data_IF_964825677401
#
_entry.id   IF_964825677401
#
_cell.length_a   1.000
_cell.length_b   1.000
_cell.length_c   1.000
_cell.angle_alpha   90.00
_cell.angle_beta   90.00
_cell.angle_gamma   90.00
#
_symmetry.space_group_name_H-M   'P 1'
#
loop_
_entity.id
_entity.type
_entity.pdbx_description
1 polymer ?
#
# COMPACT_ATOMS: atom_id res chain seq x y z
N UNK A 1 -11.87 -2.88 29.06
CA UNK A 1 -11.34 -4.39 28.62
C UNK A 1 -11.77 -4.55 27.10
N UNK A 2 -12.50 -3.51 26.50
CA UNK A 2 -12.60 -3.41 24.79
C UNK A 2 -11.70 -2.59 24.15
N UNK A 3 -11.17 -1.56 24.50
CA UNK A 3 -10.48 -0.73 23.50
C UNK A 3 -8.93 -1.89 23.49
N UNK A 4 -8.54 -2.50 24.12
CA UNK A 4 -6.96 -3.19 23.64
C UNK A 4 -7.51 -4.33 22.81
N UNK A 5 -8.23 -4.61 23.18
CA UNK A 5 -8.88 -5.61 22.16
C UNK A 5 -8.83 -5.37 20.91
N UNK A 6 -9.67 -4.18 20.74
CA UNK A 6 -9.74 -3.23 19.57
C UNK A 6 -8.40 -3.27 18.75
N UNK A 7 -7.60 -3.09 19.24
CA UNK A 7 -6.67 -2.03 18.95
C UNK A 7 -5.58 -3.23 18.60
N UNK A 8 -5.23 -4.69 19.36
CA UNK A 8 -4.61 -5.71 18.81
C UNK A 8 -5.12 -6.20 17.50
N UNK A 9 -6.37 -5.97 17.56
CA UNK A 9 -7.08 -6.79 16.65
C UNK A 9 -7.34 -5.71 14.58
N UNK A 10 -7.48 -4.49 14.95
CA UNK A 10 -7.74 -3.96 13.73
C UNK A 10 -7.10 -2.31 14.47
N UNK A 11 -5.92 -2.04 14.14
CA UNK A 11 -5.22 -0.98 14.58
C UNK A 11 -5.73 0.13 13.82
N UNK A 12 -6.02 -0.06 12.58
CA UNK A 12 -6.05 1.02 11.91
C UNK A 12 -7.94 1.98 12.09
N UNK A 13 -8.73 0.81 12.25
CA UNK A 13 -9.99 1.02 13.00
C UNK A 13 -10.08 1.93 14.00
N UNK A 14 -9.92 1.30 15.32
CA UNK A 14 -9.18 1.54 16.22
C UNK A 14 -8.64 3.03 16.73
N UNK A 15 -7.64 3.10 15.97
CA UNK A 15 -7.03 4.74 15.71
C UNK A 15 -8.64 6.15 15.23
N UNK A 16 -9.03 5.61 13.96
CA UNK A 16 -9.62 6.41 13.17
C UNK A 16 -11.05 6.70 14.86
N UNK A 17 -11.42 5.30 15.20
CA UNK A 17 -12.40 5.40 15.79
C UNK A 17 -12.10 6.41 17.48
N UNK A 18 -10.46 6.36 17.70
CA UNK A 18 -10.69 6.95 19.38
C UNK A 18 -10.31 8.73 18.84
N UNK A 19 -9.98 8.89 17.40
CA UNK A 19 -9.86 10.44 16.72
C UNK A 19 -11.31 10.99 17.05
N UNK A 20 -11.90 10.12 16.21
CA UNK A 20 -13.74 10.87 16.17
C UNK A 20 -14.18 10.58 18.31
N UNK A 21 -13.95 9.82 18.71
CA UNK A 21 -14.10 9.47 20.21
C UNK A 21 -13.74 11.34 20.97
N UNK A 22 -11.93 11.60 20.72
CA UNK A 22 -11.68 12.30 20.99
C UNK A 22 -12.20 14.36 20.74
N UNK A 23 -12.91 14.09 19.59
CA UNK A 23 -13.86 14.78 18.90
C UNK A 23 -14.92 15.26 19.96
N UNK A 24 -15.72 14.54 19.74
CA UNK A 24 -16.44 13.85 20.31
C UNK A 24 -16.82 14.54 22.10
N UNK A 25 -16.07 14.02 22.86
CA UNK A 25 -15.32 14.26 24.46
C UNK A 25 -15.12 15.88 24.00
N UNK A 26 -13.99 16.48 23.41
CA UNK A 26 -14.18 18.18 23.12
C UNK A 26 -14.96 18.54 22.96
N UNK A 27 -16.15 18.69 22.36
CA UNK A 27 -17.50 19.26 21.99
C UNK A 27 -18.33 19.09 22.65
N UNK A 28 -18.61 17.84 23.96
CA UNK A 28 -19.38 17.68 25.41
C UNK A 28 -18.98 18.40 26.17
N UNK A 29 -17.89 19.20 26.22
CA UNK A 29 -17.60 19.84 27.39
C UNK A 29 -16.52 19.12 28.01
N UNK A 30 -15.98 18.18 27.81
CA UNK A 30 -14.78 17.63 29.35
C UNK A 30 -14.16 18.33 29.70
N UNK A 31 -14.10 17.68 31.46
CA UNK A 31 -13.39 18.88 31.81
C UNK A 31 -11.99 18.52 32.08
N UNK A 32 -11.19 17.54 31.67
CA UNK A 32 -9.85 17.51 31.23
C UNK A 32 -8.52 18.29 30.71
N UNK A 33 -7.85 18.73 31.41
CA UNK A 33 -6.87 20.19 30.54
C UNK A 33 -6.59 19.08 29.73
N UNK A 34 -7.06 18.40 28.40
CA UNK A 34 -6.05 18.08 27.22
C UNK A 34 -6.39 18.77 26.34
N UNK A 35 -5.61 18.52 25.30
CA UNK A 35 -5.60 19.38 24.18
C UNK A 35 -6.04 18.33 23.52
N UNK A 36 -7.70 18.05 23.26
CA UNK A 36 -8.29 17.25 22.66
C UNK A 36 -8.31 17.10 21.07
N UNK A 37 -8.57 18.00 20.60
CA UNK A 37 -8.02 18.03 18.97
C UNK A 37 -6.79 18.04 18.50
N UNK A 38 -6.10 18.66 18.97
CA UNK A 38 -4.10 17.64 18.84
C UNK A 38 -4.16 16.43 18.99
N UNK A 39 -4.90 15.92 20.20
CA UNK A 39 -4.41 14.59 19.97
C UNK A 39 -5.48 13.64 19.43
N UNK A 40 -6.41 14.62 18.96
CA UNK A 40 -7.42 13.50 18.04
C UNK A 40 -6.61 13.45 16.34
N UNK A 41 -6.18 14.24 16.24
CA UNK A 41 -5.24 14.86 14.82
C UNK A 41 -4.36 14.07 14.69
N UNK A 42 -3.17 13.97 16.24
CA UNK A 42 -2.12 12.63 16.11
C UNK A 42 -2.60 11.14 15.80
N UNK A 43 -3.32 10.94 16.55
CA UNK A 43 -4.01 9.36 16.45
C UNK A 43 -5.04 9.19 15.19
N UNK A 44 -5.38 10.34 14.55
CA UNK A 44 -5.90 10.31 13.15
C UNK A 44 -5.00 9.72 12.03
N UNK A 45 -3.72 10.52 12.41
CA UNK A 45 -2.53 10.57 11.89
C UNK A 45 -2.05 9.28 11.56
N UNK A 46 -1.84 8.16 12.68
CA UNK A 46 -1.07 7.43 12.77
C UNK A 46 -1.77 6.24 11.77
N UNK A 47 -3.10 5.99 11.87
CA UNK A 47 -4.10 5.51 11.29
C UNK A 47 -3.81 5.78 9.67
N UNK A 48 -3.68 7.24 9.35
CA UNK A 48 -3.39 7.45 7.99
C UNK A 48 -1.97 7.23 7.10
N UNK A 49 -1.02 6.80 8.16
CA UNK A 49 0.36 6.19 8.06
C UNK A 49 0.19 5.17 7.35
N UNK A 50 -0.74 4.09 8.20
CA UNK A 50 -0.91 2.22 7.91
C UNK A 50 -1.63 2.58 6.29
N UNK A 51 -2.78 3.22 5.80
CA UNK A 51 -2.98 3.50 4.56
C UNK A 51 -2.14 4.13 3.89
N UNK A 52 -1.39 4.92 4.38
CA UNK A 52 -0.36 5.21 2.92
C UNK A 52 0.74 4.08 2.85
N UNK A 53 1.25 3.64 4.03
CA UNK A 53 2.30 2.33 4.01
C UNK A 53 1.65 1.34 2.72
N UNK A 54 0.32 0.76 3.39
CA UNK A 54 -0.49 0.15 1.91
C UNK A 54 -0.12 0.57 0.70
N UNK A 55 -0.70 1.70 0.09
CA UNK A 55 -0.82 2.38 -1.14
C UNK A 55 0.72 2.31 -1.59
N UNK A 56 1.91 2.35 -0.22
CA UNK A 56 3.32 2.58 -1.11
C UNK A 56 3.95 1.19 -1.34
N UNK A 57 3.16 -0.02 -0.87
CA UNK A 57 3.76 -1.45 -0.65
C UNK A 57 2.98 -1.98 -1.96
N UNK A 58 1.82 -1.57 -2.29
CA UNK A 58 1.01 -1.98 -3.43
C UNK A 58 1.66 -1.07 -4.39
N UNK A 59 2.35 -0.01 -4.73
CA UNK A 59 2.84 0.75 -5.63
C UNK A 59 4.20 -0.14 -6.12
N UNK A 60 5.02 -0.40 -5.21
CA UNK A 60 6.52 -0.72 -5.15
C UNK A 60 6.29 -1.99 -5.74
N UNK A 61 5.21 -3.00 -4.96
CA UNK A 61 4.38 -4.47 -6.08
C UNK A 61 4.36 -4.53 -7.38
N UNK A 62 3.62 -3.20 -7.82
CA UNK A 62 3.57 -2.81 -8.80
C UNK A 62 4.31 -2.41 -10.14
N UNK A 63 5.40 -1.51 -9.48
CA UNK A 63 6.56 -1.31 -10.36
C UNK A 63 7.66 -2.06 -11.07
N UNK A 64 7.86 -3.33 -9.86
CA UNK A 64 8.54 -4.17 -10.07
C UNK A 64 8.24 -5.56 -11.36
N UNK A 65 6.76 -6.13 -10.81
CA UNK A 65 5.72 -6.56 -11.91
C UNK A 65 5.84 -6.23 -13.33
N UNK A 66 5.85 -4.77 -13.21
CA UNK A 66 5.68 -4.13 -14.90
C UNK A 66 7.40 -3.94 -15.08
N UNK A 67 8.62 -4.33 -14.26
CA UNK A 67 9.99 -4.25 -14.79
C UNK A 67 10.09 -5.48 -15.28
N UNK A 68 9.72 -6.73 -14.31
CA UNK A 68 9.58 -8.45 -14.87
C UNK A 68 8.44 -8.26 -16.25
N UNK A 69 7.87 -7.55 -16.45
CA UNK A 69 6.79 -8.14 -17.62
C UNK A 69 7.46 -7.50 -18.84
N UNK A 70 8.10 -6.62 -18.71
CA UNK A 70 8.32 -5.03 -19.85
C UNK A 70 9.70 -5.72 -20.10
N UNK A 71 10.21 -5.29 -19.15
CA UNK A 71 12.14 -5.34 -19.40
C UNK A 71 12.78 -6.57 -19.81
N UNK A 72 13.58 -6.48 -20.70
CA UNK A 72 14.46 -7.51 -22.27
C UNK A 72 15.23 -8.35 -20.56
N UNK A 73 15.57 -7.58 -19.91
CA UNK A 73 17.03 -7.92 -19.44
C UNK A 73 17.13 -9.09 -17.95
N UNK A 74 18.06 -9.82 -18.45
CA UNK A 74 18.00 -10.88 -17.90
C UNK A 74 18.34 -10.58 -16.00
N UNK A 75 19.87 -9.80 -16.42
CA UNK A 75 20.44 -9.99 -14.74
C UNK A 75 19.72 -9.18 -13.85
N UNK A 76 18.66 -7.97 -13.78
CA UNK A 76 18.23 -6.92 -12.61
C UNK A 76 16.85 -7.74 -12.23
N UNK A 77 16.21 -8.94 -12.55
CA UNK A 77 15.35 -9.67 -12.65
C UNK A 77 14.98 -10.01 -10.73
N UNK A 78 15.94 -10.86 -10.51
CA UNK A 78 16.08 -11.97 -9.75
C UNK A 78 15.97 -10.50 -8.06
N UNK A 79 16.65 -9.55 -8.80
CA UNK A 79 16.41 -8.47 -7.67
C UNK A 79 14.80 -7.83 -7.59
N UNK A 80 14.41 -7.53 -8.86
CA UNK A 80 12.82 -7.05 -8.93
C UNK A 80 11.68 -8.38 -8.08
N UNK A 81 12.26 -9.69 -8.02
CA UNK A 81 11.42 -10.67 -7.74
C UNK A 81 11.97 -10.49 -6.23
N UNK A 82 13.11 -10.63 -5.92
CA UNK A 82 13.29 -10.04 -3.79
C UNK A 82 12.23 -9.18 -3.71
N UNK A 83 12.36 -7.89 -4.44
CA UNK A 83 11.66 -7.18 -3.53
C UNK A 83 9.82 -6.98 -3.79
N UNK A 84 9.81 -7.72 -5.16
CA UNK A 84 7.89 -8.09 -4.89
C UNK A 84 7.73 -8.83 -3.62
N UNK A 85 8.61 -10.22 -3.15
CA UNK A 85 8.23 -10.85 -2.56
C UNK A 85 8.48 -9.83 -0.82
N UNK A 86 9.68 -9.34 -0.93
CA UNK A 86 9.54 -8.30 0.39
C UNK A 86 8.13 -7.37 0.82
N UNK A 87 7.67 -6.38 -0.05
CA UNK A 87 6.61 -5.45 -0.32
C UNK A 87 5.37 -6.46 0.43
N UNK A 88 5.33 -7.79 -0.64
CA UNK A 88 4.10 -8.60 -0.55
C UNK A 88 3.87 -9.04 1.40
N UNK A 89 4.93 -9.61 1.59
CA UNK A 89 5.31 -9.82 3.02
C UNK A 89 5.19 -8.62 3.88
N UNK A 90 5.50 -7.99 4.03
CA UNK A 90 5.25 -6.52 4.37
C UNK A 90 3.71 -6.19 4.60
N UNK A 91 3.58 -5.97 3.54
CA UNK A 91 1.72 -5.41 3.12
C UNK A 91 0.97 -6.71 3.92
N UNK A 92 1.12 -8.10 3.88
CA UNK A 92 0.72 -8.99 4.54
C UNK A 92 0.47 -8.93 5.79
N UNK A 93 1.68 -8.32 6.69
CA UNK A 93 1.42 -7.79 8.26
C UNK A 93 0.99 -6.70 8.60
N UNK A 94 1.04 -5.22 7.69
CA UNK A 94 0.23 -4.42 8.34
C UNK A 94 -1.28 -4.83 7.97
N UNK A 95 -1.71 -5.15 6.83
CA UNK A 95 -2.98 -5.94 6.45
C UNK A 95 -3.64 -6.91 7.49
N UNK A 96 -2.91 -7.79 8.45
CA UNK A 96 -2.67 -8.36 9.24
C UNK A 96 -3.42 -7.87 11.15
N UNK A 97 -2.18 -7.03 10.90
CA UNK A 97 -2.55 -5.76 12.00
C UNK A 97 -3.52 -4.94 11.90
N UNK A 98 -4.51 -4.44 10.59
CA UNK A 98 -5.24 -3.80 10.14
C UNK A 98 -5.95 -4.14 9.67
N UNK A 99 -6.67 -5.25 9.45
CA UNK A 99 -7.64 -5.68 8.85
C UNK A 99 -8.87 -5.38 8.10
N UNK A 100 -9.36 -4.40 8.56
CA UNK A 100 -10.20 -3.46 7.82
C UNK A 100 -9.76 -2.61 6.52
N UNK A 101 -8.77 -2.63 6.57
CA UNK A 101 -7.57 -2.07 5.34
C UNK A 101 -7.89 -3.11 4.11
N UNK A 102 -7.86 -3.88 4.48
CA UNK A 102 -8.41 -5.35 3.28
C UNK A 102 -9.42 -4.90 2.27
N UNK A 103 -10.14 -4.32 3.62
CA UNK A 103 -11.48 -4.04 2.06
C UNK A 103 -12.08 -2.85 1.83
N UNK A 104 -10.96 -2.34 1.90
CA UNK A 104 -10.43 -0.94 1.11
C UNK A 104 -9.54 -0.60 0.55
N UNK A 105 -8.62 -1.65 -0.46
CA UNK A 105 -7.66 -2.01 -0.96
C UNK A 105 -8.24 -1.55 -2.44
N UNK A 106 -9.38 -1.07 -2.85
CA UNK A 106 -9.67 -1.10 -4.49
C UNK A 106 -9.84 0.40 -4.19
N UNK A 107 -9.86 0.92 -3.13
CA UNK A 107 -9.71 2.12 -3.23
C UNK A 107 -8.17 3.07 -3.40
N UNK A 108 -7.41 2.03 -2.33
CA UNK A 108 -6.11 2.64 -2.72
C UNK A 108 -5.31 2.19 -3.84
N UNK A 109 -5.58 1.39 -5.09
CA UNK A 109 -5.43 0.79 -5.93
C UNK A 109 -4.81 1.80 -7.21
N UNK A 110 -6.04 2.53 -7.08
CA UNK A 110 -5.64 3.68 -8.53
C UNK A 110 -4.44 4.51 -7.91
N UNK A 111 -4.44 4.94 -6.92
CA UNK A 111 -2.85 5.71 -6.42
C UNK A 111 -1.70 5.09 -6.60
N UNK A 112 -1.68 3.35 -5.77
CA UNK A 112 -0.77 2.89 -6.31
C UNK A 112 -0.37 2.51 -7.66
N UNK A 113 -1.06 2.63 -8.11
CA UNK A 113 -0.63 2.11 -10.06
C UNK A 113 -0.39 3.53 -10.58
N UNK A 114 -1.03 4.61 -10.45
CA UNK A 114 -0.05 5.81 -10.74
C UNK A 114 1.15 5.88 -9.92
N UNK A 115 1.61 5.77 -8.93
CA UNK A 115 3.09 6.00 -8.19
C UNK A 115 3.84 5.09 -8.81
N UNK A 116 3.26 2.97 -9.18
CA UNK A 116 4.11 2.35 -9.64
C UNK A 116 4.09 2.10 -10.80
N UNK A 117 3.54 3.21 -11.43
CA UNK A 117 3.64 3.29 -13.43
C UNK A 117 4.55 3.90 -13.46
N UNK A 118 4.76 5.08 -12.98
CA UNK A 118 5.96 6.14 -12.63
C UNK A 118 7.18 5.89 -12.15
N UNK A 119 7.36 4.87 -11.14
CA UNK A 119 8.45 4.34 -10.76
C UNK A 119 9.00 3.55 -11.56
N UNK A 120 8.02 2.66 -12.35
CA UNK A 120 8.42 1.35 -13.20
C UNK A 120 8.65 1.91 -14.88
N UNK A 121 8.39 3.25 -15.18
CA UNK A 121 8.40 4.04 -16.12
C UNK A 121 10.31 4.63 -16.07
N UNK A 122 10.45 5.37 -14.62
CA UNK A 122 11.66 5.30 -14.70
C UNK A 122 13.17 4.46 -14.87
N UNK A 123 12.30 3.70 -13.76
CA UNK A 123 13.04 1.99 -14.01
C UNK A 123 13.76 1.17 -15.26
N UNK A 124 12.61 2.04 -16.49
CA UNK A 124 12.67 1.11 -17.78
C UNK A 124 13.52 1.81 -18.51
N UNK A 125 13.60 3.48 -18.29
CA UNK A 125 14.59 4.04 -19.28
C UNK A 125 15.74 3.58 -19.74
N UNK A 126 16.71 2.67 -19.25
CA UNK A 126 18.19 1.96 -19.69
C UNK A 126 17.31 0.49 -20.69
N UNK A 127 16.18 0.49 -20.69
CA UNK A 127 15.79 -0.80 -21.39
C UNK A 127 15.13 -0.42 -22.74
N UNK A 128 15.56 1.56 -22.70
CA UNK A 128 15.04 2.50 -23.94
C UNK A 128 12.98 2.00 -24.09
N UNK A 129 12.57 1.68 -22.87
CA UNK A 129 10.87 1.80 -22.66
C UNK A 129 10.46 3.26 -22.51
N UNK A 130 9.51 4.09 -23.19
CA UNK A 130 8.63 5.28 -22.86
C UNK A 130 7.36 5.10 -21.86
N UNK A 131 6.55 6.33 -21.78
CA UNK A 131 5.48 6.02 -21.33
C UNK A 131 4.65 5.43 -22.39
N UNK A 132 4.60 5.33 -23.76
CA UNK A 132 4.05 4.83 -24.70
C UNK A 132 3.86 3.07 -24.66
N UNK A 133 5.29 2.90 -23.91
CA UNK A 133 5.20 1.11 -23.79
C UNK A 133 4.59 0.46 -22.12
N UNK A 134 4.04 1.63 -21.90
CA UNK A 134 3.74 0.75 -20.83
C UNK A 134 2.30 0.80 -20.45
N UNK A 135 1.83 -0.44 -19.91
CA UNK A 135 0.16 -0.13 -20.15
C UNK A 135 -0.41 1.53 -19.25
N UNK A 136 -1.97 1.73 -19.96
CA UNK A 136 -2.44 2.69 -19.86
C UNK A 136 -3.33 2.77 -18.54
N UNK A 137 -4.01 1.25 -18.05
CA UNK A 137 -4.48 0.94 -17.31
C UNK A 137 -3.93 0.03 -16.57
N UNK A 138 -4.08 -0.31 -15.17
CA UNK A 138 -3.60 -1.54 -14.49
C UNK A 138 -3.61 -2.95 -14.93
N UNK A 139 -2.53 -3.27 -14.97
CA UNK A 139 -3.19 -5.03 -15.96
C UNK A 139 -3.17 -5.70 -14.51
N UNK A 140 -3.24 -5.82 -13.41
CA UNK A 140 -2.94 -6.43 -12.27
C UNK A 140 -4.40 -6.26 -11.20
N UNK A 141 -4.71 -7.49 -10.82
CA UNK A 141 -6.00 -7.55 -9.82
C UNK A 141 -5.07 -7.51 -8.39
N UNK A 142 -5.81 -6.75 -7.64
CA UNK A 142 -5.64 -7.00 -6.20
C UNK A 142 -5.28 -8.31 -5.86
N UNK A 143 -6.09 -9.59 -6.48
CA UNK A 143 -5.64 -10.88 -6.12
C UNK A 143 -4.49 -11.27 -6.54
N UNK A 144 -3.79 -10.91 -7.49
CA UNK A 144 -2.11 -11.12 -7.99
C UNK A 144 -1.32 -10.57 -7.64
N UNK A 145 -1.72 -9.03 -7.16
CA UNK A 145 -0.60 -8.13 -6.12
C UNK A 145 -0.41 -8.94 -4.95
N UNK A 146 -1.66 -9.88 -3.97
CA UNK A 146 -1.42 -10.00 -2.86
C UNK A 146 -0.58 -11.53 -3.24
N UNK A 147 -0.61 -12.24 -4.41
CA UNK A 147 -0.60 -14.10 -4.21
C UNK A 147 1.20 -14.10 -4.58
N UNK A 148 1.55 -15.00 -3.62
CA UNK A 148 3.15 -15.16 -3.69
C UNK A 148 3.28 -15.53 -4.67
N UNK A 149 2.62 -16.31 -5.65
CA UNK A 149 2.81 -17.54 -6.71
C UNK A 149 2.56 -16.72 -7.75
N UNK A 150 2.04 -15.57 -7.88
CA UNK A 150 1.72 -14.78 -9.15
C UNK A 150 3.32 -14.27 -9.38
N UNK A 151 3.70 -14.46 -10.93
CA UNK A 151 4.72 -13.58 -11.68
C UNK A 151 3.93 -13.21 -12.97
N UNK A 152 4.31 -12.12 -13.34
CA UNK A 152 4.30 -12.04 -15.03
C UNK A 152 4.80 -12.35 -16.23
N UNK A 153 3.67 -12.94 -17.04
CA UNK A 153 4.57 -13.26 -18.86
C UNK A 153 5.84 -11.89 -19.28
N UNK A 154 7.33 -12.26 -19.34
CA UNK A 154 7.67 -11.77 -19.64
C UNK A 154 7.63 -11.51 -21.07
N UNK A 155 6.91 -10.02 -21.48
CA UNK A 155 6.72 -9.90 -23.18
C UNK A 155 7.53 -9.81 -24.07
N UNK A 156 8.65 -9.51 -23.60
CA UNK A 156 10.06 -9.00 -24.21
C UNK A 156 11.09 -10.13 -24.04
N UNK A 157 11.23 -11.04 -23.14
CA UNK A 157 12.17 -12.17 -23.21
C UNK A 157 12.22 -13.65 -23.25
N UNK A 158 11.88 -13.66 -24.80
CA UNK A 158 11.79 -14.51 -25.84
C UNK A 158 12.45 -14.47 -27.15
N UNK A 159 13.82 -14.49 -27.41
CA UNK A 159 14.16 -14.29 -28.56
C UNK A 159 15.46 -15.22 -28.49
#
# INVERSE_FOLDING_TARGET
MGFQAKYDKDFYAWAMEQAARLREAAASGASLPLDWENLAEEIESIGRREQIEVTSRLARIIEHLLMLELSPADWPRNGWKRSVNQQRTSLTRVLRESPSLTAKLDEFLPDAWVDGRQDALFGLEADCLFDRDLPRECPYRLGELLDPEFWPDNQRGNQ
#
